data_IF_925544459914
#
_entry.id   IF_925544459914
#
_cell.length_a   1.000
_cell.length_b   1.000
_cell.length_c   1.000
_cell.angle_alpha   90.00
_cell.angle_beta   90.00
_cell.angle_gamma   90.00
#
_symmetry.space_group_name_H-M   'P 1'
#
loop_
_entity.id
_entity.type
_entity.pdbx_description
1 polymer ?
#
# COMPACT_ATOMS: atom_id res chain seq x y z
N UNK A 1 -9.11 -5.10 17.90
CA UNK A 1 -9.63 -3.63 17.97
C UNK A 1 -11.03 -3.59 18.76
N UNK A 2 -11.60 -3.04 19.73
CA UNK A 2 -12.77 -3.20 20.64
C UNK A 2 -13.70 -2.49 19.83
N UNK A 3 -14.63 -3.34 19.81
CA UNK A 3 -16.06 -2.81 18.59
C UNK A 3 -16.25 -1.37 19.35
N UNK A 4 -16.53 -0.94 20.77
CA UNK A 4 -16.90 0.41 20.95
C UNK A 4 -15.57 1.41 20.42
N UNK A 5 -14.87 1.25 20.03
CA UNK A 5 -13.61 1.70 19.68
C UNK A 5 -13.77 2.27 18.16
N UNK A 6 -14.47 0.92 17.52
CA UNK A 6 -14.62 0.95 15.88
C UNK A 6 -15.80 1.67 16.16
N UNK A 7 -16.87 1.35 16.74
CA UNK A 7 -18.12 2.42 17.36
C UNK A 7 -17.59 4.19 17.00
N UNK A 8 -16.62 4.68 18.05
CA UNK A 8 -16.30 5.63 18.42
C UNK A 8 -16.36 6.31 17.06
N UNK A 9 -15.01 5.73 16.08
CA UNK A 9 -14.81 6.20 15.25
C UNK A 9 -15.77 6.35 13.95
N UNK A 10 -16.59 5.38 13.89
CA UNK A 10 -17.81 5.49 12.73
C UNK A 10 -18.91 6.76 13.47
N UNK A 11 -18.70 6.95 14.33
CA UNK A 11 -19.53 8.04 14.90
C UNK A 11 -18.56 9.73 14.52
N UNK A 12 -17.82 9.95 14.92
CA UNK A 12 -16.11 10.63 13.95
C UNK A 12 -16.48 11.14 12.96
N UNK A 13 -16.55 9.36 12.30
CA UNK A 13 -16.37 9.61 10.44
C UNK A 13 -18.10 9.51 10.33
N UNK A 14 -19.04 10.03 10.89
CA UNK A 14 -20.44 9.53 10.38
C UNK A 14 -20.96 8.73 9.58
N UNK A 15 -19.97 7.65 10.00
CA UNK A 15 -20.13 5.95 9.24
C UNK A 15 -21.52 5.27 9.39
N UNK A 16 -22.11 5.75 9.86
CA UNK A 16 -23.26 5.10 10.83
C UNK A 16 -24.28 5.82 10.64
N UNK A 17 -24.42 7.05 9.87
CA UNK A 17 -25.31 7.86 9.51
C UNK A 17 -27.18 7.22 8.98
N UNK A 18 -27.60 6.78 9.34
CA UNK A 18 -28.66 6.03 8.37
C UNK A 18 -28.49 4.45 8.55
N UNK A 19 -27.62 3.92 8.86
CA UNK A 19 -27.21 2.61 8.86
C UNK A 19 -28.07 2.05 9.69
N UNK A 20 -29.54 1.02 9.43
CA UNK A 20 -30.52 -0.07 9.79
C UNK A 20 -29.55 -1.05 10.02
N UNK A 21 -29.13 -1.95 9.55
CA UNK A 21 -29.02 -2.99 9.02
C UNK A 21 -27.02 -3.11 9.03
N UNK A 22 -26.77 -2.68 8.21
CA UNK A 22 -25.47 -2.34 8.09
C UNK A 22 -24.31 -1.30 8.67
N UNK A 23 -23.96 -1.71 9.56
CA UNK A 23 -23.70 -0.64 10.65
C UNK A 23 -22.10 -0.32 10.31
N UNK A 24 -20.94 0.57 10.82
CA UNK A 24 -19.72 0.90 10.53
C UNK A 24 -18.56 -0.72 10.64
N UNK A 25 -19.26 -1.57 11.80
CA UNK A 25 -18.06 -2.58 12.17
C UNK A 25 -18.21 -4.04 11.52
N UNK A 26 -20.10 -3.91 11.04
CA UNK A 26 -20.43 -5.09 10.35
C UNK A 26 -19.57 -4.94 9.18
N UNK A 27 -19.73 -3.53 8.40
CA UNK A 27 -18.94 -3.01 7.16
C UNK A 27 -17.38 -3.24 7.09
N UNK A 28 -16.95 -3.31 8.36
CA UNK A 28 -15.53 -3.30 8.58
C UNK A 28 -14.95 -4.68 8.59
N UNK A 29 -15.81 -5.58 8.85
CA UNK A 29 -16.47 -7.05 9.30
C UNK A 29 -15.61 -7.31 7.88
N UNK A 30 -17.01 -7.64 7.26
CA UNK A 30 -17.14 -8.06 5.77
C UNK A 30 -16.24 -7.42 4.77
N UNK A 31 -15.42 -6.36 4.78
CA UNK A 31 -14.69 -6.35 3.67
C UNK A 31 -13.15 -6.86 3.85
N UNK A 32 -12.51 -6.67 4.97
CA UNK A 32 -11.97 -7.81 4.77
C UNK A 32 -11.99 -9.24 4.76
N UNK A 33 -13.08 -9.45 5.34
CA UNK A 33 -13.39 -11.34 4.96
C UNK A 33 -13.24 -10.93 3.30
N UNK A 34 -14.03 -10.24 2.83
CA UNK A 34 -14.33 -9.90 0.95
C UNK A 34 -12.58 -10.12 0.26
N UNK A 35 -11.92 -9.08 1.13
CA UNK A 35 -10.52 -9.24 0.42
C UNK A 35 -9.94 -10.46 0.55
N UNK A 36 -10.00 -10.85 2.19
CA UNK A 36 -8.88 -12.17 2.53
C UNK A 36 -9.07 -13.37 1.71
N UNK A 37 -10.79 -13.32 1.63
CA UNK A 37 -11.29 -14.43 0.89
C UNK A 37 -11.20 -14.55 -0.99
N UNK A 38 -10.40 -13.55 -0.90
CA UNK A 38 -10.53 -12.92 -2.96
C UNK A 38 -11.45 -13.02 -3.40
N UNK A 39 -13.14 -12.75 -3.13
CA UNK A 39 -14.07 -12.53 -3.75
C UNK A 39 -14.27 -11.25 -4.81
N UNK A 40 -15.07 -11.56 -6.03
CA UNK A 40 -15.06 -10.83 -7.15
C UNK A 40 -15.75 -9.45 -7.10
N UNK A 41 -16.81 -9.90 -6.64
CA UNK A 41 -18.05 -9.73 -6.72
C UNK A 41 -19.02 -9.28 -5.28
N UNK A 42 -20.02 -8.29 -5.16
CA UNK A 42 -20.86 -8.30 -3.85
C UNK A 42 -21.80 -9.42 -3.93
N UNK A 43 -22.16 -10.18 -4.98
CA UNK A 43 -22.52 -10.96 -5.20
C UNK A 43 -21.94 -12.25 -4.33
N UNK A 44 -20.86 -12.66 -4.59
CA UNK A 44 -19.50 -13.63 -4.07
C UNK A 44 -19.70 -13.35 -2.45
N UNK A 45 -19.70 -12.12 -2.40
CA UNK A 45 -19.49 -12.05 -0.51
C UNK A 45 -20.51 -12.19 0.14
N UNK A 46 -21.96 -11.82 -0.05
CA UNK A 46 -22.87 -11.61 0.24
C UNK A 46 -23.25 -13.46 0.43
N UNK A 47 -23.16 -14.27 -1.05
CA UNK A 47 -23.06 -15.55 -0.59
C UNK A 47 -22.08 -16.71 -0.12
N UNK A 48 -20.55 -16.34 0.39
CA UNK A 48 -19.62 -16.30 1.50
C UNK A 48 -19.79 -16.64 2.45
N UNK A 49 -20.25 -15.06 2.39
CA UNK A 49 -20.73 -14.87 4.28
C UNK A 49 -22.07 -15.48 4.83
N UNK A 50 -23.11 -15.69 3.61
CA UNK A 50 -23.86 -16.49 4.27
C UNK A 50 -23.80 -18.03 4.41
N UNK A 51 -22.97 -18.47 3.40
CA UNK A 51 -22.81 -19.82 3.69
C UNK A 51 -21.93 -20.22 5.36
N UNK A 52 -20.86 -19.17 5.62
CA UNK A 52 -20.73 -19.22 7.03
C UNK A 52 -21.09 -18.61 7.81
N UNK A 53 -22.54 -18.42 7.99
CA UNK A 53 -23.09 -17.46 9.23
C UNK A 53 -23.14 -18.45 10.49
N UNK A 54 -23.01 -19.52 10.39
CA UNK A 54 -22.96 -20.27 11.71
C UNK A 54 -21.31 -20.25 12.63
N UNK A 55 -20.39 -19.74 12.08
CA UNK A 55 -18.87 -19.83 11.93
C UNK A 55 -18.50 -17.98 12.09
N UNK A 56 -19.13 -17.63 11.81
CA UNK A 56 -19.37 -16.07 11.94
C UNK A 56 -19.81 -15.11 13.17
N UNK A 57 -20.62 -15.79 13.47
CA UNK A 57 -22.00 -15.78 14.69
C UNK A 57 -21.21 -14.69 16.06
N UNK A 58 -20.17 -15.89 16.39
CA UNK A 58 -19.14 -14.95 17.46
C UNK A 58 -18.96 -12.98 17.30
N UNK A 59 -18.49 -13.25 15.85
CA UNK A 59 -18.85 -11.55 15.09
C UNK A 59 -19.67 -11.02 15.59
N UNK A 60 -20.72 -11.33 15.95
CA UNK A 60 -21.81 -9.79 16.20
C UNK A 60 -22.52 -9.86 15.23
N UNK A 61 -22.53 -10.41 13.73
CA UNK A 61 -23.48 -10.08 12.97
C UNK A 61 -24.39 -11.19 12.92
N UNK A 62 -25.51 -10.49 12.95
CA UNK A 62 -26.74 -11.51 13.50
C UNK A 62 -27.72 -11.33 12.07
N UNK A 63 -27.65 -10.73 11.22
CA UNK A 63 -28.37 -10.79 10.04
C UNK A 63 -27.79 -11.01 8.74
N UNK A 64 -27.98 -11.21 7.99
CA UNK A 64 -27.95 -11.72 6.06
C UNK A 64 -27.74 -10.23 6.28
N UNK A 65 -26.70 -10.50 5.28
CA UNK A 65 -25.96 -9.45 4.48
C UNK A 65 -26.51 -8.97 2.97
N UNK A 66 -27.38 -7.90 2.64
CA UNK A 66 -27.93 -8.27 1.16
C UNK A 66 -27.14 -7.14 0.53
N UNK A 67 -26.81 -7.89 -0.75
CA UNK A 67 -26.46 -7.18 -2.06
C UNK A 67 -26.34 -5.97 -2.34
N UNK A 68 -27.79 -5.18 -2.33
CA UNK A 68 -27.83 -3.75 -2.12
C UNK A 68 -27.68 -2.60 -0.79
N UNK A 69 -27.45 -3.64 0.37
CA UNK A 69 -27.03 -2.48 1.71
C UNK A 69 -25.80 -2.93 1.24
N UNK A 70 -25.23 -3.79 0.96
CA UNK A 70 -23.22 -3.60 0.68
C UNK A 70 -23.29 -2.60 0.05
N UNK A 71 -23.71 -2.77 -1.34
CA UNK A 71 -23.59 -2.07 -2.59
C UNK A 71 -23.95 -0.15 -1.86
N UNK A 72 -24.77 0.00 -1.24
CA UNK A 72 -25.27 1.60 -0.75
C UNK A 72 -24.06 1.34 0.38
N UNK A 73 -23.95 0.65 1.10
CA UNK A 73 -22.52 1.11 2.09
C UNK A 73 -21.48 1.70 1.51
N UNK A 74 -21.03 1.05 0.19
CA UNK A 74 -19.48 1.35 -0.35
C UNK A 74 -19.61 2.37 -1.14
N UNK A 75 -20.89 2.91 -2.01
CA UNK A 75 -21.07 4.14 -2.03
C UNK A 75 -21.51 5.75 -0.95
N UNK A 76 -21.48 5.13 -0.29
CA UNK A 76 -22.32 6.33 1.03
C UNK A 76 -21.28 6.12 2.01
N UNK A 77 -20.82 5.40 2.44
CA UNK A 77 -19.76 5.31 3.76
C UNK A 77 -18.40 5.89 3.74
N UNK A 78 -17.84 6.92 3.83
CA UNK A 78 -16.71 7.58 3.54
C UNK A 78 -15.85 6.71 3.73
N UNK A 79 -14.62 6.88 2.90
CA UNK A 79 -13.41 5.80 2.49
C UNK A 79 -12.91 6.00 3.81
N UNK A 80 -12.48 7.70 4.18
CA UNK A 80 -11.82 7.84 5.67
C UNK A 80 -12.47 7.71 6.87
N UNK A 81 -13.03 6.90 7.29
CA UNK A 81 -13.44 6.10 8.10
C UNK A 81 -12.54 4.67 8.05
N UNK A 82 -12.28 4.00 7.05
CA UNK A 82 -11.23 3.08 7.32
C UNK A 82 -10.27 3.42 7.32
N UNK A 83 -9.79 4.97 7.00
CA UNK A 83 -8.42 5.15 6.57
C UNK A 83 -7.78 5.83 8.20
N UNK A 84 -9.60 6.12 8.79
CA UNK A 84 -9.07 6.17 10.64
C UNK A 84 -9.29 4.97 11.49
N UNK A 85 -9.59 3.87 11.07
CA UNK A 85 -9.07 2.15 11.07
C UNK A 85 -7.72 2.15 11.12
N UNK A 86 -7.17 2.26 9.91
CA UNK A 86 -5.93 1.62 9.48
C UNK A 86 -5.19 2.76 10.31
N UNK A 87 -5.14 3.86 10.69
CA UNK A 87 -4.31 4.83 11.28
C UNK A 87 -4.07 4.59 12.97
N UNK A 88 -5.45 3.99 13.22
CA UNK A 88 -5.80 3.61 15.06
C UNK A 88 -4.67 2.06 14.56
N UNK A 89 -4.56 1.22 13.76
CA UNK A 89 -4.04 0.17 13.92
C UNK A 89 -2.30 -0.09 13.64
N UNK A 90 -2.29 1.08 12.77
CA UNK A 90 -0.62 1.45 12.54
C UNK A 90 -0.28 2.17 13.68
N UNK A 91 -0.93 2.95 14.77
CA UNK A 91 -0.17 3.74 16.03
C UNK A 91 -0.04 2.71 17.18
N UNK A 92 -1.08 1.41 16.65
CA UNK A 92 -0.76 0.76 17.77
C UNK A 92 -0.03 -1.03 17.57
N UNK A 93 0.48 -0.58 16.25
CA UNK A 93 1.42 -2.00 15.64
C UNK A 93 2.71 -1.63 15.28
N UNK A 94 2.61 -0.45 15.03
CA UNK A 94 4.15 -0.03 14.04
C UNK A 94 5.31 -0.49 15.06
N UNK A 95 5.48 -0.19 16.48
CA UNK A 95 6.17 -0.12 17.26
C UNK A 95 6.82 -1.56 17.65
N UNK A 96 5.50 -2.53 17.66
CA UNK A 96 6.17 -4.05 17.66
C UNK A 96 6.21 -4.45 16.53
N UNK A 97 6.26 -3.51 15.03
CA UNK A 97 7.34 -4.04 13.86
C UNK A 97 8.48 -3.71 13.93
N UNK A 98 8.39 -2.23 13.57
CA UNK A 98 9.95 -1.82 14.08
C UNK A 98 11.45 -2.43 14.77
N UNK A 99 10.61 -3.18 16.15
CA UNK A 99 11.43 -3.88 17.17
C UNK A 99 12.15 -5.16 16.61
N UNK A 100 11.69 -5.93 16.03
CA UNK A 100 11.66 -6.75 15.09
C UNK A 100 12.68 -6.64 14.29
N UNK A 101 13.18 -5.78 13.79
CA UNK A 101 14.08 -5.69 12.44
C UNK A 101 15.35 -4.63 12.74
N UNK A 102 15.48 -4.17 13.93
CA UNK A 102 16.37 -2.70 13.91
C UNK A 102 17.26 -3.56 14.94
N UNK A 103 18.32 -3.70 14.77
CA UNK A 103 19.78 -3.48 15.12
C UNK A 103 20.46 -2.80 14.24
N UNK A 104 19.84 -1.83 13.46
CA UNK A 104 20.66 -0.75 12.77
C UNK A 104 20.51 0.19 13.46
N UNK A 105 21.76 1.11 14.06
CA UNK A 105 22.20 2.42 14.19
C UNK A 105 21.29 3.18 13.26
N UNK A 106 20.96 3.36 13.08
CA UNK A 106 19.84 4.67 12.50
C UNK A 106 19.01 5.68 13.14
N UNK A 107 19.21 6.42 13.51
CA UNK A 107 18.89 7.77 14.12
C UNK A 107 17.57 8.29 13.77
N UNK A 108 17.71 7.97 12.16
CA UNK A 108 16.62 8.71 11.00
C UNK A 108 15.88 7.71 10.42
N UNK A 109 14.92 8.12 10.42
CA UNK A 109 13.63 7.49 9.88
C UNK A 109 13.71 7.11 8.30
N UNK A 110 13.67 6.33 7.67
CA UNK A 110 13.35 6.56 6.06
C UNK A 110 12.36 6.52 5.85
N UNK A 111 11.67 7.46 4.83
CA UNK A 111 10.31 7.58 4.50
C UNK A 111 11.05 6.98 2.54
N UNK A 112 10.03 6.16 2.14
CA UNK A 112 9.66 5.76 0.72
C UNK A 112 8.80 6.11 0.12
N UNK A 113 8.53 7.13 -0.92
CA UNK A 113 7.47 7.36 -1.95
C UNK A 113 7.06 7.45 -2.91
N UNK A 114 5.87 6.31 -3.44
CA UNK A 114 6.11 6.80 -4.74
C UNK A 114 3.89 6.44 -5.00
N UNK A 115 3.77 5.82 -6.54
CA UNK A 115 2.25 5.59 -6.48
C UNK A 115 2.58 4.25 -7.50
N UNK A 116 1.60 3.79 -6.96
CA UNK A 116 0.84 2.67 -7.87
C UNK A 116 -0.15 2.95 -9.06
N UNK A 117 -0.56 2.89 -10.18
CA UNK A 117 -1.65 2.81 -11.00
C UNK A 117 -2.55 1.56 -10.85
N UNK A 118 -3.48 1.94 -10.00
CA UNK A 118 -4.49 0.98 -10.38
C UNK A 118 -5.64 1.47 -11.37
N UNK A 119 -5.18 0.20 -12.28
CA UNK A 119 -6.06 0.17 -13.85
C UNK A 119 -7.35 -0.27 -13.66
N UNK A 120 -8.33 0.84 -13.76
CA UNK A 120 -10.07 0.13 -13.62
C UNK A 120 -10.65 -0.50 -15.20
N UNK A 121 -11.64 -1.17 -14.82
CA UNK A 121 -12.54 -1.48 -16.27
C UNK A 121 -12.82 -0.66 -17.22
N UNK A 122 -12.69 -0.43 -18.34
CA UNK A 122 -12.84 0.58 -19.49
C UNK A 122 -14.42 1.11 -19.01
N UNK A 123 -15.24 0.56 -18.45
CA UNK A 123 -16.55 1.00 -17.89
C UNK A 123 -16.59 1.85 -16.37
N UNK A 124 -15.67 2.15 -15.56
CA UNK A 124 -15.50 2.25 -14.37
C UNK A 124 -14.42 3.53 -14.52
N UNK A 125 -14.67 4.90 -14.05
CA UNK A 125 -14.36 6.05 -14.05
C UNK A 125 -13.73 6.70 -15.23
N UNK A 126 -14.70 6.71 -16.46
CA UNK A 126 -14.03 7.14 -17.86
C UNK A 126 -13.85 8.57 -18.09
N UNK A 127 -12.47 8.40 -18.61
CA UNK A 127 -11.33 9.56 -18.95
C UNK A 127 -10.54 9.98 -17.85
N UNK A 128 -10.73 9.12 -16.51
CA UNK A 128 -9.62 9.15 -15.48
C UNK A 128 -8.32 8.92 -15.70
N UNK A 129 -7.87 7.85 -16.65
CA UNK A 129 -6.92 6.79 -17.20
C UNK A 129 -6.11 8.03 -18.45
N UNK A 130 -4.44 7.83 -18.26
CA UNK A 130 -3.83 8.38 -19.22
C UNK A 130 -4.61 7.86 -20.68
N UNK A 131 -4.38 8.47 -21.73
CA UNK A 131 -4.60 8.06 -23.13
C UNK A 131 -3.03 7.16 -23.41
N UNK A 132 -4.00 5.76 -23.35
CA UNK A 132 -2.72 5.11 -24.27
C UNK A 132 -2.87 5.36 -25.84
N UNK A 133 -1.66 5.22 -26.34
CA UNK A 133 -1.51 5.23 -27.71
C UNK A 133 -2.53 4.44 -28.59
N UNK A 134 -3.34 3.52 -28.25
CA UNK A 134 -4.01 2.58 -29.02
C UNK A 134 -5.58 3.29 -28.87
N UNK A 135 -5.87 4.31 -28.08
CA UNK A 135 -7.03 4.88 -28.54
C UNK A 135 -7.88 4.62 -27.59
N UNK A 136 -8.07 3.34 -26.73
CA UNK A 136 -9.29 3.73 -25.92
C UNK A 136 -8.89 3.73 -24.26
N UNK A 137 -9.25 4.77 -24.52
CA UNK A 137 -9.46 5.56 -22.71
C UNK A 137 -9.69 4.57 -21.51
N UNK A 138 -8.94 3.98 -21.20
CA UNK A 138 -8.80 3.19 -19.51
C UNK A 138 -9.44 4.38 -17.98
N UNK A 139 -10.10 3.57 -17.62
CA UNK A 139 -10.42 4.20 -16.08
C UNK A 139 -8.94 4.06 -15.33
N UNK A 140 -8.51 5.21 -14.48
CA UNK A 140 -6.87 4.93 -13.52
C UNK A 140 -7.32 5.78 -12.50
N UNK A 141 -7.19 4.85 -11.64
CA UNK A 141 -6.72 5.84 -10.49
C UNK A 141 -5.59 5.46 -9.65
N UNK A 142 -4.44 6.64 -9.65
CA UNK A 142 -3.09 6.35 -8.61
C UNK A 142 -3.19 6.45 -7.37
N UNK A 143 -2.93 5.60 -6.36
CA UNK A 143 -2.48 5.95 -5.26
C UNK A 143 -1.19 6.31 -4.63
N UNK A 144 -1.04 6.96 -4.21
CA UNK A 144 0.26 8.05 -3.78
C UNK A 144 0.56 7.28 -2.04
N UNK A 145 0.95 6.49 -2.19
CA UNK A 145 1.81 5.94 -1.03
C UNK A 145 2.88 6.55 -0.29
N UNK A 146 3.51 6.68 0.88
CA UNK A 146 4.36 6.79 1.56
C UNK A 146 4.46 5.60 2.67
N UNK A 147 5.88 4.79 2.52
CA UNK A 147 5.59 3.87 4.10
C UNK A 147 6.87 4.35 4.41
N UNK A 148 6.85 3.67 5.98
CA UNK A 148 7.76 3.93 6.72
C UNK A 148 8.98 2.83 6.36
N UNK A 149 10.34 2.74 5.63
CA UNK A 149 11.34 1.93 5.12
C UNK A 149 11.23 0.64 5.62
N UNK A 150 11.60 0.74 7.20
CA UNK A 150 12.00 0.00 8.72
C UNK A 150 11.03 -1.05 8.73
N UNK A 151 9.96 -0.46 8.70
CA UNK A 151 8.66 -1.80 8.74
C UNK A 151 7.84 -2.25 7.60
N UNK A 152 7.91 -1.42 6.45
CA UNK A 152 6.97 -2.10 4.92
C UNK A 152 5.61 -2.09 5.21
N UNK A 153 5.67 -0.59 6.00
CA UNK A 153 4.21 -0.07 6.33
C UNK A 153 3.72 1.03 5.53
N UNK A 154 2.22 1.24 4.77
CA UNK A 154 2.03 2.57 4.24
C UNK A 154 1.85 3.48 6.09
N UNK A 155 2.49 4.70 5.80
CA UNK A 155 2.08 5.68 6.74
C UNK A 155 0.88 6.65 6.38
N UNK A 156 1.19 7.03 5.02
CA UNK A 156 0.05 7.65 4.15
C UNK A 156 -0.07 7.05 2.89
N UNK A 157 -1.47 7.21 2.27
CA UNK A 157 -2.21 6.54 1.38
C UNK A 157 -3.10 8.00 0.69
N UNK A 158 -2.79 8.59 -0.30
CA UNK A 158 -3.95 9.08 -1.33
C UNK A 158 -4.06 8.63 -2.50
N UNK A 159 -5.13 9.39 -3.06
CA UNK A 159 -5.89 8.78 -4.67
C UNK A 159 -5.91 10.53 -5.21
N UNK A 160 -5.51 10.34 -6.24
CA UNK A 160 -5.66 11.18 -7.69
C UNK A 160 -6.01 10.55 -8.95
N UNK A 161 -6.64 10.88 -10.07
CA UNK A 161 -6.78 10.49 -10.96
C UNK A 161 -5.50 10.65 -12.07
N UNK A 162 -5.69 8.89 -12.72
CA UNK A 162 -4.66 8.57 -13.12
C UNK A 162 -4.08 10.13 -14.43
N UNK A 163 -4.26 10.66 -14.73
CA UNK A 163 -3.73 12.17 -15.36
C UNK A 163 -3.32 12.84 -14.99
N UNK A 164 -3.74 12.87 -13.42
CA UNK A 164 -2.92 13.66 -12.41
C UNK A 164 -1.04 13.78 -12.20
N UNK A 165 -0.25 14.78 -12.84
CA UNK A 165 0.76 14.84 -12.13
C UNK A 165 1.39 14.02 -10.68
N UNK A 166 2.17 13.64 -10.40
CA UNK A 166 2.83 12.81 -9.21
C UNK A 166 3.29 13.93 -8.42
N UNK A 167 4.19 15.25 -9.21
CA UNK A 167 4.41 16.28 -8.11
C UNK A 167 3.65 17.53 -7.34
N UNK A 168 2.39 17.29 -7.79
CA UNK A 168 0.88 17.86 -7.88
C UNK A 168 0.43 17.90 -6.32
N UNK A 169 1.27 15.84 -5.58
CA UNK A 169 0.14 15.44 -4.33
C UNK A 169 1.51 15.64 -3.74
N UNK A 170 2.60 16.09 -3.43
CA UNK A 170 3.72 16.03 -3.01
C UNK A 170 3.24 17.24 -1.69
N UNK A 171 2.42 18.60 -2.53
CA UNK A 171 2.17 19.57 -1.31
C UNK A 171 1.22 19.20 -0.22
N UNK A 172 0.40 18.54 -0.88
CA UNK A 172 -0.90 17.82 0.12
C UNK A 172 -0.55 16.84 1.55
N UNK A 173 1.12 15.96 1.29
CA UNK A 173 1.64 15.26 1.87
C UNK A 173 2.39 15.41 3.35
N UNK A 174 2.91 16.06 3.72
CA UNK A 174 3.53 16.08 4.96
C UNK A 174 3.52 16.42 6.44
N UNK A 175 3.12 15.37 6.89
CA UNK A 175 3.11 15.54 8.72
C UNK A 175 4.02 14.08 8.99
N UNK A 176 5.40 14.19 7.92
CA UNK A 176 6.36 13.43 8.62
C UNK A 176 7.46 13.99 10.20
N UNK A 177 7.64 13.33 10.89
CA UNK A 177 8.99 13.33 11.83
C UNK A 177 10.02 14.57 10.90
N UNK A 178 10.02 15.55 12.03
CA UNK A 178 11.14 17.20 11.46
C UNK A 178 12.11 15.98 11.38
N UNK A 179 13.24 16.11 10.20
CA UNK A 179 14.77 15.34 9.98
C UNK A 179 14.71 13.94 9.50
N UNK A 180 13.38 13.89 9.05
CA UNK A 180 12.68 12.64 8.32
C UNK A 180 13.71 12.61 6.78
N UNK A 181 14.13 11.37 6.66
CA UNK A 181 14.45 11.25 5.31
C UNK A 181 13.58 10.55 4.21
N UNK A 182 13.52 11.39 2.94
CA UNK A 182 12.59 10.99 1.70
C UNK A 182 13.21 10.49 0.99
N UNK A 183 12.61 9.43 0.17
CA UNK A 183 13.30 8.76 -0.80
C UNK A 183 12.35 8.80 -2.16
N UNK A 184 11.99 9.05 -3.25
CA UNK A 184 11.12 9.76 -4.17
C UNK A 184 11.70 9.52 -5.67
N UNK A 185 10.85 9.01 -6.34
CA UNK A 185 11.42 8.46 -7.93
C UNK A 185 11.18 10.03 -8.63
N UNK A 186 12.06 10.12 -10.15
CA UNK A 186 12.52 11.18 -10.86
C UNK A 186 10.84 11.38 -11.35
N UNK A 187 9.93 10.97 -10.85
CA UNK A 187 8.28 11.44 -11.01
C UNK A 187 8.31 12.55 -10.79
N UNK A 188 8.37 12.84 -9.34
CA UNK A 188 8.22 13.57 -8.65
C UNK A 188 9.11 14.78 -7.97
N UNK A 189 10.25 15.50 -9.61
CA UNK A 189 10.78 16.33 -9.48
C UNK A 189 9.94 17.35 -9.57
N UNK A 190 10.35 18.38 -8.59
CA UNK A 190 9.89 19.57 -8.08
C UNK A 190 10.78 20.51 -7.80
N UNK A 191 11.73 21.41 -8.07
CA UNK A 191 12.67 22.37 -7.08
C UNK A 191 12.37 23.15 -6.78
N UNK A 192 11.05 23.78 -6.40
CA UNK A 192 10.01 24.08 -5.58
C UNK A 192 9.73 23.63 -4.19
N UNK A 193 9.54 22.11 -4.68
CA UNK A 193 9.23 21.49 -3.59
C UNK A 193 10.43 21.16 -3.01
N UNK A 194 11.36 20.40 -3.04
CA UNK A 194 12.96 19.91 -2.62
C UNK A 194 13.29 21.04 -2.13
N UNK A 195 13.47 22.45 -2.68
CA UNK A 195 13.47 23.90 -1.77
C UNK A 195 12.67 23.80 -0.42
N UNK A 196 11.12 23.56 -0.65
CA UNK A 196 10.35 23.54 0.10
C UNK A 196 10.93 22.37 1.66
N UNK A 197 11.24 21.42 1.17
CA UNK A 197 11.30 20.25 1.76
C UNK A 197 12.70 20.77 2.50
N UNK A 198 13.62 21.56 2.52
CA UNK A 198 15.21 21.60 2.60
C UNK A 198 14.48 22.76 3.50
N UNK A 199 13.90 23.79 3.33
CA UNK A 199 13.53 24.54 4.46
C UNK A 199 12.78 24.41 5.64
N UNK A 200 11.62 22.78 5.24
CA UNK A 200 11.04 22.57 6.42
C UNK A 200 11.83 21.65 7.58
N UNK A 201 13.31 21.20 7.02
CA UNK A 201 13.89 20.53 7.48
C UNK A 201 14.31 19.43 7.45
N UNK A 202 13.23 18.36 6.37
CA UNK A 202 13.31 17.31 5.93
C UNK A 202 15.26 17.03 5.13
N UNK A 203 15.34 15.73 4.85
CA UNK A 203 16.44 15.43 3.78
C UNK A 203 15.47 14.18 2.72
N UNK A 204 16.31 14.79 1.78
CA UNK A 204 15.78 14.26 0.83
C UNK A 204 16.78 13.42 -0.74
N UNK A 205 16.57 12.20 -0.79
CA UNK A 205 17.47 11.71 -2.21
C UNK A 205 16.11 11.33 -3.47
N UNK A 206 16.56 12.08 -4.61
CA UNK A 206 15.67 11.44 -5.56
C UNK A 206 16.62 11.17 -7.00
N UNK A 207 16.48 10.85 -7.91
CA UNK A 207 17.15 10.17 -9.08
C UNK A 207 16.81 11.84 -9.68
N UNK A 208 18.19 12.17 -10.56
CA UNK A 208 18.01 13.22 -11.20
C UNK A 208 18.08 13.00 -13.12
N UNK A 209 16.77 13.96 -13.72
CA UNK A 209 16.70 13.69 -15.02
C UNK A 209 17.70 13.87 -15.79
N UNK A 210 18.34 13.00 -16.31
CA UNK A 210 19.11 13.64 -17.77
C UNK A 210 19.34 14.95 -18.75
N UNK A 211 17.92 15.09 -18.10
CA UNK A 211 17.97 16.86 -19.04
C UNK A 211 17.54 17.88 -18.12
N UNK A 212 18.02 17.79 -16.91
CA UNK A 212 17.97 18.59 -15.92
C UNK A 212 19.11 19.95 -15.71
N UNK A 213 18.74 21.02 -16.02
CA UNK A 213 19.60 21.69 -16.27
C UNK A 213 20.31 22.43 -14.63
N UNK A 214 21.40 22.59 -14.21
CA UNK A 214 22.32 23.17 -13.48
C UNK A 214 23.40 23.25 -13.21
N UNK A 215 23.77 23.94 -12.69
CA UNK A 215 25.39 24.82 -12.46
C UNK A 215 26.20 23.95 -11.33
N UNK A 216 27.23 23.68 -11.75
CA UNK A 216 28.06 22.98 -10.84
C UNK A 216 29.11 24.12 -10.39
N UNK A 217 29.02 23.82 -9.12
CA UNK A 217 29.53 24.98 -7.58
C UNK A 217 30.80 24.46 -7.47
N UNK A 218 31.28 23.17 -6.93
CA UNK A 218 32.16 22.67 -6.24
C UNK A 218 32.16 20.99 -7.22
N UNK A 219 33.36 20.62 -6.67
CA UNK A 219 33.85 19.55 -7.73
C UNK A 219 34.44 18.61 -6.05
N UNK A 220 34.12 17.84 -5.75
CA UNK A 220 34.72 17.01 -4.48
C UNK A 220 35.42 15.60 -4.77
N UNK A 221 36.21 15.21 -3.77
CA UNK A 221 37.31 13.91 -3.91
C UNK A 221 36.05 12.85 -3.72
N UNK A 222 36.11 11.66 -4.27
CA UNK A 222 35.29 10.62 -4.73
C UNK A 222 35.94 9.26 -4.30
N UNK A 223 36.38 9.06 -3.19
CA UNK A 223 37.23 8.03 -2.81
C UNK A 223 36.75 6.67 -3.14
N UNK A 224 35.12 6.36 -3.30
CA UNK A 224 34.50 5.40 -3.97
C UNK A 224 34.05 4.70 -4.74
N UNK A 225 35.21 3.69 -5.39
CA UNK A 225 35.21 2.77 -6.37
C UNK A 225 34.17 3.04 -7.47
N UNK A 226 33.19 3.36 -7.34
CA UNK A 226 31.40 3.12 -8.04
C UNK A 226 31.08 4.83 -8.00
N UNK A 227 31.84 5.37 -7.44
CA UNK A 227 31.47 7.08 -7.55
C UNK A 227 32.33 7.49 -8.63
N UNK A 228 31.41 8.52 -9.68
CA UNK A 228 32.30 8.94 -10.83
C UNK A 228 32.30 10.37 -10.16
N UNK A 229 31.52 10.95 -9.70
CA UNK A 229 31.33 12.69 -9.71
C UNK A 229 30.59 12.35 -8.14
N UNK A 230 31.11 13.49 -7.15
CA UNK A 230 30.44 14.11 -6.19
C UNK A 230 30.33 15.60 -6.05
N UNK A 231 29.52 16.42 -6.20
CA UNK A 231 29.23 17.54 -6.77
C UNK A 231 28.13 18.72 -6.04
N UNK A 232 29.02 19.75 -5.87
CA UNK A 232 27.31 20.82 -5.62
C UNK A 232 27.07 21.08 -6.62
N UNK A 233 25.81 21.07 -6.99
CA UNK A 233 25.08 22.13 -7.67
C UNK A 233 23.77 23.05 -7.19
N UNK A 234 23.83 23.81 -8.50
CA UNK A 234 22.75 25.02 -8.19
C UNK A 234 21.81 25.27 -9.70
N UNK A 235 20.25 24.75 -8.72
CA UNK A 235 19.44 25.00 -9.49
C UNK A 235 18.54 26.79 -9.97
N UNK A 236 18.18 26.27 -11.16
CA UNK A 236 17.89 27.19 -11.70
C UNK A 236 16.49 26.76 -11.66
N UNK A 237 15.36 27.19 -11.49
CA UNK A 237 14.09 27.19 -11.27
C UNK A 237 12.76 28.20 -12.36
N UNK A 238 12.12 28.18 -12.45
CA UNK A 238 10.99 28.59 -13.13
C UNK A 238 9.70 28.89 -12.06
N UNK A 239 9.49 30.14 -11.83
CA UNK A 239 8.58 30.87 -10.33
C UNK A 239 7.04 31.13 -11.37
N UNK A 240 6.00 30.38 -11.95
CA UNK A 240 4.44 30.92 -11.71
C UNK A 240 4.26 31.96 -11.12
N UNK A 241 3.91 33.00 -11.81
CA UNK A 241 3.65 33.94 -10.92
C UNK A 241 1.87 34.75 -11.53
N UNK A 242 1.18 34.40 -11.27
CA UNK A 242 -0.35 35.06 -11.14
C UNK A 242 -0.21 36.40 -11.12
N UNK A 243 -0.05 37.14 -12.44
CA UNK A 243 -0.50 39.04 -12.76
C UNK A 243 -2.00 39.12 -13.31
N UNK A 244 -2.45 40.52 -12.90
CA UNK A 244 -3.75 41.22 -13.86
C UNK A 244 -3.11 41.24 -15.26
N UNK A 245 -4.07 40.84 -16.29
CA UNK A 245 -3.75 40.82 -17.56
C UNK A 245 -3.62 41.95 -17.62
N UNK A 246 -2.22 42.87 -18.97
CA UNK A 246 -2.36 44.21 -19.36
C UNK A 246 -3.77 44.21 -20.26
N UNK A 247 -4.07 45.32 -20.83
CA UNK A 247 -4.98 45.79 -21.31
C UNK A 247 -4.78 44.89 -23.05
N UNK A 248 -3.62 45.34 -23.43
CA UNK A 248 -3.77 44.27 -24.87
C UNK A 248 -3.66 42.95 -24.67
N UNK A 249 -3.23 42.20 -23.79
CA UNK A 249 -3.54 40.65 -23.74
C UNK A 249 -4.88 40.45 -23.70
N UNK A 250 -5.81 41.40 -22.59
CA UNK A 250 -7.53 41.30 -23.16
C UNK A 250 -8.13 41.34 -23.91
N UNK A 251 -7.59 42.22 -24.84
CA UNK A 251 -7.66 42.20 -26.26
C UNK A 251 -7.37 41.33 -27.92
N UNK A 252 -6.18 40.74 -27.24
CA UNK A 252 -6.10 40.04 -28.11
C UNK A 252 -6.39 38.03 -27.59
N UNK A 253 -7.48 38.01 -26.86
CA UNK A 253 -7.68 36.79 -25.92
C UNK A 253 -8.87 36.56 -26.96
N UNK A 254 -8.46 35.20 -28.01
CA UNK A 254 -9.72 34.64 -28.12
C UNK A 254 -10.16 33.23 -27.85
N UNK A 255 -11.46 33.13 -26.81
CA UNK A 255 -11.33 31.99 -26.33
C UNK A 255 -13.13 31.89 -25.68
N UNK A 256 -13.59 30.59 -25.08
CA UNK A 256 -15.11 30.94 -24.49
C UNK A 256 -14.93 30.54 -23.13
N UNK A 257 -13.61 30.70 -22.61
CA UNK A 257 -13.50 30.50 -20.78
C UNK A 257 -14.07 31.80 -20.37
N UNK A 258 -14.18 31.95 -19.20
CA UNK A 258 -14.46 33.00 -18.13
C UNK A 258 -13.03 34.00 -18.07
N UNK A 259 -13.31 35.06 -18.21
CA UNK A 259 -12.18 35.75 -18.03
C UNK A 259 -11.93 36.19 -16.46
N UNK A 260 -10.97 35.65 -16.00
CA UNK A 260 -10.44 35.48 -14.13
C UNK A 260 -9.58 37.08 -14.49
N UNK A 261 -8.71 37.73 -15.33
CA UNK A 261 -8.30 38.55 -15.43
C UNK A 261 -6.94 38.51 -15.29
N UNK A 262 -6.66 37.31 -14.68
CA UNK A 262 -5.46 37.21 -14.29
C UNK A 262 -4.58 35.97 -15.68
N UNK A 263 -3.10 36.22 -15.78
CA UNK A 263 -2.19 35.66 -16.39
C UNK A 263 -1.58 35.05 -15.63
N UNK A 264 -0.80 33.78 -16.11
CA UNK A 264 -0.57 32.98 -15.24
C UNK A 264 1.40 33.16 -16.34
N UNK A 265 1.73 34.18 -15.72
CA UNK A 265 3.39 34.35 -16.09
C UNK A 265 4.92 33.35 -15.86
N UNK A 266 5.59 32.84 -16.38
CA UNK A 266 6.64 32.56 -16.03
C UNK A 266 7.72 33.47 -15.54
N UNK A 267 7.96 33.27 -14.51
CA UNK A 267 9.44 34.00 -13.83
C UNK A 267 10.34 33.35 -13.56
N UNK A 268 11.74 33.60 -14.10
CA UNK A 268 12.98 33.08 -14.30
C UNK A 268 13.62 33.70 -12.83
N UNK A 269 12.97 32.57 -11.80
CA UNK A 269 14.02 33.15 -10.45
C UNK A 269 15.00 32.52 -10.27
N UNK A 270 16.30 33.32 -10.22
CA UNK A 270 17.26 32.61 -9.78
C UNK A 270 17.81 32.54 -8.48
N UNK A 271 17.55 31.64 -7.79
CA UNK A 271 17.24 31.02 -6.79
C UNK A 271 18.36 30.04 -6.22
N UNK A 272 19.43 30.30 -5.27
CA UNK A 272 20.83 30.05 -4.76
C UNK A 272 20.20 28.83 -4.11
N UNK A 273 20.10 27.57 -4.50
CA UNK A 273 19.11 26.28 -4.08
C UNK A 273 20.68 25.46 -4.42
N UNK A 274 21.36 24.82 -2.97
CA UNK A 274 22.59 23.89 -3.46
C UNK A 274 22.33 22.36 -3.15
N UNK A 275 22.39 21.62 -3.92
CA UNK A 275 22.31 20.58 -3.51
C UNK A 275 23.56 19.68 -4.07
N UNK A 276 23.67 18.64 -3.30
CA UNK A 276 24.52 17.66 -4.28
C UNK A 276 23.95 16.51 -4.97
N UNK A 277 24.90 16.34 -5.82
CA UNK A 277 24.90 15.28 -6.92
C UNK A 277 25.86 14.41 -7.19
N UNK A 278 25.27 13.33 -6.65
CA UNK A 278 26.02 12.01 -6.95
C UNK A 278 26.06 11.22 -8.31
N UNK A 279 27.34 11.25 -9.13
CA UNK A 279 27.19 9.92 -10.52
C UNK A 279 27.79 8.98 -10.04
N UNK A 280 26.91 7.79 -9.81
CA UNK A 280 27.23 6.37 -9.68
C UNK A 280 27.34 5.54 -11.10
N UNK A 281 28.26 4.96 -11.36
CA UNK A 281 28.10 3.87 -12.06
C UNK A 281 27.43 2.45 -12.04
N UNK A 282 26.18 2.32 -13.19
CA UNK A 282 25.66 0.82 -13.04
C UNK A 282 26.66 -0.36 -12.26
N UNK A 283 26.03 -1.34 -12.07
CA UNK A 283 26.21 -2.47 -11.60
C UNK A 283 26.92 -3.41 -12.78
N UNK A 284 26.29 -3.25 -13.77
CA UNK A 284 26.87 -3.90 -14.73
C UNK A 284 27.59 -2.89 -15.90
N UNK A 285 28.18 -1.91 -14.91
CA UNK A 285 29.40 -0.96 -15.36
C UNK A 285 28.93 -0.02 -16.91
N UNK A 286 28.00 -0.42 -17.31
CA UNK A 286 27.76 0.05 -19.01
C UNK A 286 27.30 1.57 -18.54
N UNK A 287 26.47 2.29 -17.64
CA UNK A 287 25.35 3.25 -17.69
C UNK A 287 26.00 3.69 -16.65
N UNK A 288 25.71 5.16 -16.13
CA UNK A 288 25.45 6.29 -14.95
C UNK A 288 24.35 6.70 -14.38
N UNK A 289 24.45 6.51 -13.28
CA UNK A 289 22.64 7.19 -12.73
C UNK A 289 22.85 8.40 -11.25
N UNK A 290 22.73 9.34 -11.96
CA UNK A 290 22.99 10.70 -11.29
C UNK A 290 21.67 10.46 -9.95
N UNK A 291 22.38 10.62 -8.71
CA UNK A 291 21.46 10.94 -7.49
C UNK A 291 21.43 12.58 -7.17
N UNK A 292 20.38 13.29 -6.71
CA UNK A 292 20.53 14.54 -6.00
C UNK A 292 19.79 13.97 -4.62
N UNK A 293 20.68 15.16 -3.91
CA UNK A 293 19.99 15.39 -2.03
C UNK A 293 20.43 16.48 -1.61
N UNK A 294 19.74 16.78 -0.22
CA UNK A 294 20.02 18.58 0.26
C UNK A 294 20.99 18.25 1.09
N UNK A 295 21.81 16.82 1.40
CA UNK A 295 22.71 16.64 2.59
C UNK A 295 23.82 17.16 1.63
N UNK A 296 24.19 18.39 2.21
CA UNK A 296 25.44 18.76 1.80
C UNK A 296 27.11 18.06 1.54
N UNK A 297 27.15 17.72 3.19
CA UNK A 297 28.24 17.08 3.95
C UNK A 297 28.63 16.07 3.32
N UNK A 298 30.05 15.16 3.20
CA UNK A 298 30.76 14.38 3.05
C UNK A 298 30.47 13.61 4.15
N UNK A 299 30.74 14.28 5.43
CA UNK A 299 30.89 13.77 6.47
C UNK A 299 29.73 13.26 7.08
N UNK A 300 28.55 14.19 7.14
CA UNK A 300 27.00 13.59 7.49
C UNK A 300 26.81 12.15 6.54
N UNK A 301 26.90 11.74 5.34
CA UNK A 301 26.54 10.90 4.50
C UNK A 301 27.59 10.76 3.73
N UNK A 302 28.42 9.21 3.36
CA UNK A 302 29.39 9.44 2.00
C UNK A 302 28.62 9.04 0.83
N UNK A 303 28.78 9.17 -0.13
CA UNK A 303 28.11 9.46 -1.79
C UNK A 303 27.71 8.00 -1.73
N UNK A 304 28.26 6.39 -1.06
CA UNK A 304 27.52 5.10 -1.01
C UNK A 304 26.81 5.27 -0.39
N UNK A 305 26.45 5.97 0.68
CA UNK A 305 25.35 5.85 1.68
C UNK A 305 23.56 6.48 0.80
N UNK A 306 24.15 7.60 0.64
CA UNK A 306 22.96 8.25 -0.39
C UNK A 306 22.51 7.66 -1.15
N UNK A 307 23.69 6.71 -2.42
CA UNK A 307 22.75 5.89 -3.22
C UNK A 307 22.34 4.68 -2.68
N UNK A 308 22.80 4.33 -1.82
CA UNK A 308 21.96 2.98 -0.86
C UNK A 308 20.86 3.23 -0.39
N UNK A 309 20.23 4.55 0.39
CA UNK A 309 19.60 5.11 0.53
C UNK A 309 18.19 5.18 -0.32
N UNK A 310 18.44 5.90 -1.35
CA UNK A 310 17.57 5.62 -2.85
C UNK A 310 17.45 3.86 -3.15
N UNK A 311 18.36 3.16 -3.46
CA UNK A 311 18.53 1.97 -3.29
C UNK A 311 17.50 1.31 -2.60
N UNK A 312 16.95 1.81 -1.45
CA UNK A 312 15.78 1.19 -0.79
C UNK A 312 14.68 1.74 -0.80
N UNK A 313 14.36 2.53 -1.93
CA UNK A 313 13.18 2.99 -2.53
C UNK A 313 12.27 1.90 -2.87
N UNK A 314 13.40 0.57 -3.40
CA UNK A 314 12.43 -0.32 -4.08
C UNK A 314 11.66 -1.13 -2.84
N UNK A 315 11.44 -0.70 -1.37
CA UNK A 315 10.68 -1.39 -0.71
C UNK A 315 8.98 -1.05 -0.92
N UNK A 316 8.49 -0.25 -1.92
CA UNK A 316 7.63 0.46 -1.82
C UNK A 316 7.27 -0.03 -3.27
N UNK A 317 7.93 -1.17 -3.85
CA UNK A 317 7.30 -1.46 -5.30
C UNK A 317 7.44 -2.91 -4.54
N UNK A 318 8.29 -3.56 -4.16
CA UNK A 318 7.94 -5.00 -3.23
C UNK A 318 6.87 -4.98 -2.97
N UNK A 319 6.10 -3.54 -2.08
CA UNK A 319 5.10 -3.78 -1.18
C UNK A 319 3.82 -3.90 -2.47
N UNK A 320 3.89 -3.18 -3.40
CA UNK A 320 2.63 -3.03 -4.28
C UNK A 320 2.93 -4.40 -5.24
N UNK A 321 4.27 -4.69 -5.33
CA UNK A 321 3.89 -6.25 -5.68
C UNK A 321 3.34 -7.36 -4.95
N UNK A 322 3.73 -7.45 -3.52
CA UNK A 322 2.75 -8.32 -2.28
C UNK A 322 1.54 -7.63 -2.49
N UNK A 323 1.07 -6.53 -2.20
CA UNK A 323 0.21 -6.34 -2.46
C UNK A 323 -1.09 -6.72 -3.63
N UNK A 324 -0.75 -6.52 -4.95
CA UNK A 324 -1.43 -6.75 -5.98
C UNK A 324 -1.40 -8.40 -6.10
N UNK A 325 -0.30 -9.08 -5.80
CA UNK A 325 -0.28 -10.80 -5.61
C UNK A 325 -1.50 -11.43 -5.07
N UNK A 326 -1.40 -11.04 -3.70
CA UNK A 326 -1.93 -11.81 -2.31
C UNK A 326 -3.73 -11.40 -2.55
N UNK A 327 -3.74 -10.09 -2.83
CA UNK A 327 -5.21 -9.16 -2.45
C UNK A 327 -6.16 -8.96 -4.06
N UNK A 328 -7.13 -9.09 -4.20
CA UNK A 328 -8.06 -8.60 -5.31
C UNK A 328 -7.89 -6.86 -5.56
N UNK A 329 -7.05 -6.97 -5.81
CA UNK A 329 -6.85 -5.30 -6.50
C UNK A 329 -7.05 -5.02 -7.93
N UNK A 330 -7.47 -6.51 -8.43
CA UNK A 330 -7.88 -6.29 -9.90
C UNK A 330 -9.06 -6.55 -10.08
N UNK A 331 -10.25 -6.91 -9.24
CA UNK A 331 -11.67 -6.88 -9.04
C UNK A 331 -12.02 -5.60 -8.17
N UNK A 332 -12.74 -5.15 -8.37
CA UNK A 332 -13.59 -3.82 -7.33
C UNK A 332 -14.74 -3.99 -7.26
N UNK A 333 -15.32 -3.90 -5.82
CA UNK A 333 -16.15 -4.57 -5.08
C UNK A 333 -17.74 -3.08 -5.27
N UNK A 334 -17.20 -2.18 -6.15
CA UNK A 334 -17.64 -0.69 -6.12
C UNK A 334 -17.12 -0.59 -7.61
N UNK A 335 -17.64 0.46 -8.28
CA UNK A 335 -18.12 1.02 -9.47
C UNK A 335 -17.34 2.89 -9.53
N UNK A 336 -17.54 3.30 -8.12
CA UNK A 336 -17.46 4.63 -7.60
C UNK A 336 -15.93 4.89 -7.06
N UNK A 337 -15.71 6.00 -7.07
CA UNK A 337 -14.09 6.72 -6.43
C UNK A 337 -13.99 5.41 -4.98
N UNK A 338 -15.03 6.02 -4.19
CA UNK A 338 -15.03 5.47 -3.04
C UNK A 338 -15.12 4.55 -2.60
N UNK A 339 -15.72 3.60 -3.19
CA UNK A 339 -15.99 1.99 -2.89
C UNK A 339 -14.87 1.57 -3.19
N UNK A 340 -13.83 2.31 -3.96
CA UNK A 340 -12.29 1.63 -4.81
C UNK A 340 -11.54 2.26 -3.58
N UNK A 341 -11.73 3.05 -3.03
CA UNK A 341 -10.73 4.07 -2.00
C UNK A 341 -10.94 2.94 -0.80
N UNK A 342 -12.14 2.69 -0.10
CA UNK A 342 -13.05 1.67 0.95
C UNK A 342 -11.50 -0.19 0.79
N UNK A 343 -11.87 -0.25 -0.24
CA UNK A 343 -11.05 -1.63 -0.75
C UNK A 343 -10.18 -1.43 -0.47
N UNK A 344 -9.35 -0.07 -1.30
CA UNK A 344 -7.61 0.19 -0.80
C UNK A 344 -7.37 0.05 0.80
N UNK A 345 -7.90 0.66 1.57
CA UNK A 345 -7.79 0.73 2.99
C UNK A 345 -8.19 -0.35 3.44
N UNK A 346 -9.32 -1.23 3.02
CA UNK A 346 -9.02 -2.52 3.71
C UNK A 346 -8.07 -3.35 2.96
N UNK A 347 -7.43 -3.65 2.25
CA UNK A 347 -6.60 -4.30 1.85
C UNK A 347 -5.31 -3.85 2.55
N UNK A 348 -5.09 -2.44 2.89
CA UNK A 348 -4.09 -2.43 3.58
C UNK A 348 -3.97 -2.98 5.31
N UNK A 349 -5.29 -2.65 5.78
CA UNK A 349 -5.49 -2.71 6.84
C UNK A 349 -5.24 -4.34 7.19
N UNK A 350 -6.09 -5.17 5.97
CA UNK A 350 -5.52 -6.98 5.95
C UNK A 350 -4.22 -7.02 5.98
N UNK A 351 -3.48 -6.19 5.21
CA UNK A 351 -1.69 -5.96 4.32
C UNK A 351 -1.23 -5.90 6.12
N UNK A 352 -1.66 -5.21 7.01
CA UNK A 352 -1.10 -4.68 8.40
C UNK A 352 -1.36 -6.14 9.65
N UNK A 353 -2.25 -6.38 9.52
CA UNK A 353 -2.61 -7.47 10.14
C UNK A 353 -2.09 -8.95 10.16
N UNK A 354 -1.74 -9.18 8.95
CA UNK A 354 -1.16 -10.43 8.57
C UNK A 354 0.47 -10.03 8.65
N UNK A 355 0.85 -8.56 8.38
CA UNK A 355 2.16 -8.51 8.92
C UNK A 355 2.41 -8.51 10.36
N UNK A 356 1.54 -8.14 11.30
CA UNK A 356 1.53 -8.48 12.79
C UNK A 356 1.52 -9.74 13.20
N UNK A 357 0.60 -10.54 12.46
CA UNK A 357 0.44 -11.62 12.68
C UNK A 357 2.14 -12.79 12.52
N UNK A 358 2.59 -12.67 11.20
CA UNK A 358 4.02 -13.18 10.91
C UNK A 358 4.90 -12.47 11.89
N UNK A 359 5.27 -11.49 12.23
CA UNK A 359 5.94 -10.90 13.42
C UNK A 359 5.65 -11.54 14.66
N UNK A 360 4.64 -11.92 14.68
CA UNK A 360 4.09 -12.59 16.23
C UNK A 360 4.34 -14.09 16.40
N UNK A 361 3.96 -14.68 14.91
CA UNK A 361 4.77 -16.12 14.83
C UNK A 361 6.25 -16.51 14.62
N UNK A 362 6.90 -17.42 15.27
CA UNK A 362 7.86 -17.96 14.85
C UNK A 362 8.63 -18.73 13.45
N UNK A 363 7.39 -18.65 12.90
CA UNK A 363 7.30 -19.16 11.51
C UNK A 363 8.23 -18.66 10.60
N UNK A 364 9.35 -19.08 10.16
CA UNK A 364 9.63 -18.86 8.54
C UNK A 364 8.97 -18.77 6.97
N UNK A 365 7.34 -19.04 7.42
CA UNK A 365 6.97 -18.93 6.08
C UNK A 365 6.92 -17.80 5.50
N UNK A 366 6.89 -17.54 3.80
CA UNK A 366 6.85 -16.41 3.23
C UNK A 366 5.31 -15.84 3.76
N UNK A 367 5.42 -14.61 3.10
CA UNK A 367 4.40 -13.57 3.27
C UNK A 367 3.16 -14.29 2.80
N UNK A 368 3.31 -14.78 1.26
CA UNK A 368 1.91 -15.38 0.61
C UNK A 368 1.17 -17.09 1.23
N UNK A 369 2.19 -17.64 1.56
CA UNK A 369 1.89 -18.85 2.73
C UNK A 369 1.34 -18.53 3.78
N UNK A 370 1.25 -17.32 4.81
CA UNK A 370 0.49 -17.00 5.81
C UNK A 370 -0.97 -16.44 4.99
N UNK A 371 -0.72 -15.90 4.14
CA UNK A 371 -2.07 -15.27 3.26
C UNK A 371 -2.66 -16.52 2.95
N UNK A 372 -2.32 -16.82 2.42
CA UNK A 372 -2.87 -18.70 1.76
C UNK A 372 -3.36 -19.29 3.01
N UNK A 373 -2.47 -19.78 3.57
CA UNK A 373 -2.99 -20.46 5.54
C UNK A 373 -4.26 -19.53 5.77
N UNK A 374 -4.13 -17.96 5.90
CA UNK A 374 -5.05 -17.57 6.44
C UNK A 374 -6.48 -17.48 5.96
N UNK A 375 -6.73 -17.32 4.42
CA UNK A 375 -7.77 -17.73 3.25
C UNK A 375 -8.61 -18.54 3.93
N UNK A 376 -7.90 -19.88 3.83
CA UNK A 376 -8.20 -21.56 3.89
C UNK A 376 -8.72 -21.69 5.72
N UNK A 377 -8.53 -20.90 6.18
CA UNK A 377 -8.70 -20.78 7.96
C UNK A 377 -9.50 -19.54 8.44
N UNK A 378 -10.11 -18.84 7.23
CA UNK A 378 -10.69 -17.64 7.89
C UNK A 378 -12.52 -18.21 8.11
N UNK A 379 -12.68 -18.55 7.99
CA UNK A 379 -14.32 -19.30 8.38
C UNK A 379 -13.85 -20.27 9.27
N UNK A 380 -13.15 -20.86 9.77
CA UNK A 380 -12.48 -21.73 11.16
C UNK A 380 -12.03 -21.60 12.28
N UNK A 381 -12.78 -22.02 13.77
CA UNK A 381 -12.15 -21.75 14.70
C UNK A 381 -10.66 -22.10 15.24
N UNK A 382 -9.63 -21.79 14.31
CA UNK A 382 -7.98 -21.56 14.32
C UNK A 382 -7.68 -20.70 14.87
N UNK A 383 -6.50 -21.10 15.92
CA UNK A 383 -5.33 -19.98 16.40
C UNK A 383 -4.60 -19.95 14.99
N UNK A 384 -4.53 -18.74 14.22
CA UNK A 384 -3.55 -19.09 13.05
C UNK A 384 -2.06 -18.61 13.44
N UNK A 385 -2.05 -18.07 15.03
CA UNK A 385 -0.83 -18.04 15.30
C UNK A 385 0.01 -19.66 15.49
N UNK A 386 -0.69 -20.38 16.03
CA UNK A 386 -0.44 -21.70 16.65
C UNK A 386 -0.26 -22.64 14.97
N UNK A 387 -0.83 -22.33 14.46
CA UNK A 387 -1.28 -23.11 13.03
C UNK A 387 0.32 -22.74 12.39
N UNK A 388 0.45 -21.64 12.23
CA UNK A 388 1.50 -20.85 12.19
C UNK A 388 3.03 -21.37 12.08
N UNK A 389 2.98 -21.83 13.84
CA UNK A 389 4.43 -22.57 14.51
C UNK A 389 4.15 -23.61 14.10
N UNK A 390 2.83 -24.55 14.20
CA UNK A 390 2.98 -25.73 13.99
C UNK A 390 1.91 -26.21 13.56
N UNK A 391 2.30 -26.11 11.96
CA UNK A 391 1.70 -26.38 10.87
C UNK A 391 0.72 -28.31 10.82
N UNK A 392 1.93 -29.08 11.07
CA UNK A 392 1.42 -30.56 11.31
C UNK A 392 0.94 -30.53 12.72
N UNK A 393 0.87 -29.95 13.52
CA UNK A 393 -0.03 -30.34 14.78
C UNK A 393 -1.17 -31.44 14.77
N UNK A 394 -2.41 -30.80 13.98
CA UNK A 394 -3.45 -31.28 13.86
C UNK A 394 -3.58 -32.66 13.26
N UNK A 395 -2.86 -33.02 12.40
CA UNK A 395 -2.12 -34.06 11.77
C UNK A 395 -1.18 -35.06 12.78
N UNK A 396 -0.31 -34.48 13.44
CA UNK A 396 0.10 -35.43 14.31
C UNK A 396 -0.77 -35.93 15.11
N UNK A 397 -1.43 -35.07 15.96
CA UNK A 397 -2.20 -35.60 16.99
C UNK A 397 -3.69 -36.79 16.07
N UNK A 398 -3.75 -36.12 15.07
CA UNK A 398 -4.68 -37.03 14.47
C UNK A 398 -4.27 -38.72 13.80
N UNK A 399 -3.04 -38.93 13.72
CA UNK A 399 -1.89 -39.88 14.18
C UNK A 399 -2.17 -40.61 15.30
N UNK A 400 -1.64 -40.42 16.35
CA UNK A 400 -1.86 -40.60 17.33
C UNK A 400 -2.88 -41.40 18.20
N UNK A 401 -3.97 -40.33 17.43
CA UNK A 401 -5.49 -40.89 17.88
C UNK A 401 -5.90 -42.33 16.94
N UNK A 402 -5.69 -42.22 15.70
CA UNK A 402 -6.04 -43.57 15.09
C UNK A 402 -4.98 -44.52 15.81
N UNK A 403 -3.06 -44.43 16.27
CA UNK A 403 -2.63 -45.17 16.39
C UNK A 403 -3.22 -45.54 17.90
N UNK A 404 -3.82 -44.71 18.85
CA UNK A 404 -4.37 -45.29 20.18
C UNK A 404 -5.64 -45.81 19.93
N UNK A 405 -6.45 -45.08 18.74
CA UNK A 405 -7.66 -46.51 18.86
C UNK A 405 -7.33 -47.47 17.74
N UNK A 406 -6.40 -48.04 17.20
CA UNK A 406 -6.22 -48.86 16.51
C UNK A 406 -5.96 -49.96 17.26
N UNK A 407 -4.85 -49.30 18.29
CA UNK A 407 -4.12 -50.47 19.73
C UNK A 407 -5.16 -50.99 20.40
N UNK A 408 -6.46 -50.09 20.73
CA UNK A 408 -7.04 -50.16 21.24
C UNK A 408 -8.30 -51.23 21.14
N UNK A 409 -8.80 -51.49 20.01
CA UNK A 409 -9.83 -51.85 19.18
C UNK A 409 -9.30 -53.57 19.13
N UNK A 410 -8.07 -53.40 18.62
CA UNK A 410 -7.18 -54.85 18.18
C UNK A 410 -7.89 -55.36 16.52
N UNK A 411 -8.56 -54.58 16.43
CA UNK A 411 -8.73 -54.51 14.58
C UNK A 411 -7.81 -54.80 13.70
N UNK A 412 -7.82 -56.03 13.07
CA UNK A 412 -7.19 -56.46 12.17
C UNK A 412 -7.25 -55.79 10.78
N UNK A 413 -6.79 -54.95 10.38
CA UNK A 413 -7.22 -53.98 8.72
C UNK A 413 -7.95 -55.35 8.32
N UNK A 414 -9.61 -54.84 8.01
CA UNK A 414 -9.70 -55.50 7.01
C UNK A 414 -9.56 -55.16 5.44
N UNK A 415 -9.11 -55.96 4.88
CA UNK A 415 -9.53 -55.71 3.76
C UNK A 415 -10.15 -55.44 3.32
N UNK A 416 -10.39 -55.01 1.90
CA UNK A 416 -11.65 -54.46 1.08
C UNK A 416 -12.30 -55.88 0.27
N UNK A 417 -11.30 -56.64 0.39
CA UNK A 417 -11.16 -58.21 -0.20
C UNK A 417 -12.11 -59.14 1.13
N UNK A 418 -11.57 -59.11 2.05
CA UNK A 418 -11.65 -60.07 3.11
C UNK A 418 -13.43 -59.80 3.20
N UNK A 419 -14.13 -58.67 3.19
CA UNK A 419 -15.41 -58.10 3.20
C UNK A 419 -15.95 -58.78 2.80
N UNK A 420 -15.53 -59.26 1.11
CA UNK A 420 -16.65 -59.97 -0.11
C UNK A 420 -16.53 -61.23 0.33
N UNK A 421 -15.30 -62.28 0.69
CA UNK A 421 -15.04 -63.49 1.28
C UNK A 421 -15.88 -63.62 2.09
N UNK A 422 -16.28 -62.93 3.44
CA UNK A 422 -17.60 -63.37 4.63
C UNK A 422 -18.92 -63.59 3.68
N UNK A 423 -19.17 -62.43 2.81
CA UNK A 423 -20.52 -62.00 2.36
C UNK A 423 -21.04 -63.50 1.48
N UNK A 424 -20.05 -64.19 0.71
CA UNK A 424 -19.77 -65.35 -0.13
C UNK A 424 -20.15 -66.61 0.55
N UNK A 425 -19.76 -67.02 1.92
CA UNK A 425 -19.88 -67.80 2.86
C UNK A 425 -21.14 -67.86 4.01
N UNK A 426 -22.21 -66.43 3.88
CA UNK A 426 -23.09 -67.07 4.69
C UNK A 426 -24.35 -66.88 3.15
N UNK A 427 -24.54 -67.26 2.18
CA UNK A 427 -25.17 -67.56 0.61
C UNK A 427 -24.94 -68.97 0.50
N UNK A 428 -24.03 -69.99 1.29
CA UNK A 428 -23.96 -71.18 1.01
C UNK A 428 -24.61 -72.13 2.46
N UNK A 429 -25.32 -71.59 3.15
CA UNK A 429 -26.22 -72.46 4.11
C UNK A 429 -27.82 -72.21 3.83
#
# INVERSE_FOLDING_TARGET
MDRQKINTLASKSVANYYAKHLDGYSHLVVMPYAVLSNLRSLREVCLGFAANATRMNHLGIDHMICRSTLSDANKRRKSSFFGSIYRSLYNRYAPVLSDSRSKREVSTKLYVMDFTMISLFSQILRGTGRNPNNGKKKGGIKAHTIIEENIDLPVFVDYTAGIVHDYEMMHRLFELPYGSFIAFDMGYTDYLLWKWLDEAGYRLVCRLKDNAKFKIIEWRKCPEKNIIADQVIEFTYDKYVERPMTEEELKHRRGRRPNSGVVTVKERVQGTYRFRRIVRRTDDGKDTVAFVTNVLSQEEMSAEQICETYRRRWTIESLYKKLKQNFSLKYFLGDNVNAIEIQIWVTMIAYLLLRVVQTKSMSKLAFCNIVMLTRVTLGAYVDIITLLNCPKLDWNLLEQQRAKWVASQNIRQLNLFDAQEGLLLETKT
#
